data_IF_317593882530
#
_entry.id   IF_317593882530
#
_cell.length_a   1.000
_cell.length_b   1.000
_cell.length_c   1.000
_cell.angle_alpha   90.00
_cell.angle_beta   90.00
_cell.angle_gamma   90.00
#
_symmetry.space_group_name_H-M   'P 1'
#
loop_
_entity.id
_entity.type
_entity.pdbx_description
1 polymer ?
#
# COMPACT_ATOMS: atom_id res chain seq x y z
N UNK A 1 -29.58 -15.72 -47.01
CA UNK A 1 -29.69 -15.83 -45.17
C UNK A 1 -28.68 -15.35 -43.81
N UNK A 2 -29.29 -14.50 -43.82
CA UNK A 2 -28.59 -13.62 -42.75
C UNK A 2 -27.01 -13.92 -42.52
N UNK A 3 -26.63 -12.65 -42.67
CA UNK A 3 -25.06 -12.37 -42.47
C UNK A 3 -25.09 -12.25 -40.80
N UNK A 4 -24.11 -13.00 -40.04
CA UNK A 4 -24.02 -12.93 -38.46
C UNK A 4 -23.01 -13.91 -38.32
N UNK A 5 -22.21 -14.12 -38.44
CA UNK A 5 -21.04 -14.42 -37.85
C UNK A 5 -19.74 -13.33 -37.19
N UNK A 6 -19.76 -12.32 -36.72
CA UNK A 6 -18.66 -11.53 -36.01
C UNK A 6 -19.14 -10.57 -34.61
N UNK A 7 -19.51 -12.14 -33.68
CA UNK A 7 -19.55 -11.25 -32.30
C UNK A 7 -18.90 -12.33 -32.10
N UNK A 8 -17.86 -13.14 -31.27
CA UNK A 8 -17.03 -12.60 -30.33
C UNK A 8 -15.85 -12.27 -30.04
N UNK A 9 -15.16 -11.04 -30.38
CA UNK A 9 -13.76 -10.12 -30.46
C UNK A 9 -13.70 -9.29 -29.72
N UNK A 10 -14.28 -8.94 -29.05
CA UNK A 10 -14.28 -7.96 -28.27
C UNK A 10 -14.75 -8.24 -26.70
N UNK A 11 -13.76 -8.74 -25.74
CA UNK A 11 -14.14 -9.11 -24.43
C UNK A 11 -12.38 -9.35 -24.15
N UNK A 12 -11.38 -8.23 -24.35
CA UNK A 12 -10.05 -8.41 -23.64
C UNK A 12 -9.70 -6.89 -23.59
N UNK A 13 -10.22 -6.20 -22.96
CA UNK A 13 -9.91 -4.67 -22.35
C UNK A 13 -10.37 -4.43 -21.52
N UNK A 14 -10.38 -4.80 -19.78
CA UNK A 14 -10.43 -4.06 -18.90
C UNK A 14 -9.94 -5.08 -17.92
N UNK A 15 -8.08 -4.85 -18.05
CA UNK A 15 -7.49 -4.84 -16.77
C UNK A 15 -6.84 -4.06 -16.36
N UNK A 16 -8.11 -4.01 -15.28
CA UNK A 16 -7.68 -2.38 -14.14
C UNK A 16 -6.45 -3.21 -13.64
N UNK A 17 -5.53 -2.13 -13.86
CA UNK A 17 -4.14 -2.21 -13.24
C UNK A 17 -4.27 -1.98 -11.99
N UNK A 18 -4.23 -2.47 -10.82
CA UNK A 18 -3.74 -2.15 -9.59
C UNK A 18 -2.58 -1.66 -9.07
N UNK A 19 -1.41 -1.62 -10.05
CA UNK A 19 -0.13 -1.46 -9.80
C UNK A 19 -0.42 0.30 -9.99
N UNK A 20 0.59 0.92 -9.44
CA UNK A 20 1.58 2.24 -9.05
C UNK A 20 2.90 2.66 -9.68
N UNK A 21 3.01 3.62 -10.09
CA UNK A 21 4.67 3.98 -9.87
C UNK A 21 4.66 5.15 -9.16
N UNK A 22 6.09 4.98 -8.61
CA UNK A 22 6.77 5.99 -7.66
C UNK A 22 7.62 6.85 -8.53
N UNK A 23 7.61 8.57 -8.84
CA UNK A 23 7.10 8.99 -9.74
C UNK A 23 8.36 10.44 -8.77
N UNK A 24 7.87 10.72 -7.23
CA UNK A 24 8.69 11.13 -6.37
C UNK A 24 8.92 10.64 -5.30
N UNK A 25 9.86 10.58 -4.57
CA UNK A 25 11.17 11.10 -4.89
C UNK A 25 11.43 9.59 -5.71
N UNK A 26 12.57 9.41 -7.03
CA UNK A 26 12.20 8.65 -8.01
C UNK A 26 12.62 7.23 -7.09
N UNK A 27 11.73 6.39 -7.36
CA UNK A 27 11.98 4.94 -7.34
C UNK A 27 13.29 4.38 -7.47
N UNK A 28 13.59 3.38 -7.31
CA UNK A 28 15.53 2.88 -7.06
C UNK A 28 15.24 1.59 -8.56
N UNK A 29 14.14 1.91 -8.92
CA UNK A 29 14.26 1.37 -10.70
C UNK A 29 12.79 1.17 -10.52
N UNK A 30 12.43 0.88 -12.31
CA UNK A 30 10.98 0.65 -12.95
C UNK A 30 10.57 -0.60 -12.38
N UNK A 31 9.66 -1.01 -11.41
CA UNK A 31 9.48 -2.66 -11.20
C UNK A 31 8.64 -3.06 -12.51
N UNK A 32 8.08 -2.62 -13.44
CA UNK A 32 7.37 -3.17 -14.86
C UNK A 32 8.66 -3.70 -15.52
N UNK A 33 9.78 -2.85 -15.80
CA UNK A 33 10.87 -3.30 -16.90
C UNK A 33 12.41 -3.35 -16.27
N UNK A 34 12.36 -4.02 -15.07
CA UNK A 34 14.00 -4.18 -14.18
C UNK A 34 13.71 -5.74 -14.36
N UNK A 35 14.40 -6.32 -14.69
CA UNK A 35 14.67 -7.66 -14.69
C UNK A 35 14.36 -8.86 -13.17
N UNK A 36 13.93 -9.66 -13.38
CA UNK A 36 13.25 -10.27 -11.75
C UNK A 36 12.87 -9.34 -11.51
N UNK A 37 12.29 -7.92 -11.50
CA UNK A 37 11.38 -7.05 -10.69
C UNK A 37 9.85 -7.26 -10.81
N UNK A 38 9.29 -7.45 -10.07
CA UNK A 38 8.01 -7.47 -9.63
C UNK A 38 7.92 -6.51 -8.29
N UNK A 39 6.53 -6.11 -8.58
CA UNK A 39 5.78 -5.24 -7.03
C UNK A 39 5.17 -6.09 -6.14
N UNK A 40 4.97 -7.19 -6.34
CA UNK A 40 4.29 -8.12 -5.25
C UNK A 40 5.71 -8.69 -4.36
N UNK A 41 6.55 -8.35 -4.57
CA UNK A 41 8.36 -8.92 -4.31
C UNK A 41 8.37 -7.70 -2.65
N UNK A 42 8.31 -8.13 -1.60
CA UNK A 42 8.57 -7.68 -0.42
C UNK A 42 10.36 -7.38 -0.91
N UNK A 43 10.77 -6.05 -0.44
CA UNK A 43 10.62 -4.72 0.53
C UNK A 43 10.40 -3.84 -0.64
N UNK A 44 10.81 -4.40 -1.72
CA UNK A 44 11.22 -3.33 -2.88
C UNK A 44 11.18 -3.22 -4.06
N UNK A 45 9.89 -4.40 -4.64
CA UNK A 45 9.77 -4.75 -5.56
C UNK A 45 10.83 -5.72 -6.24
N UNK A 46 11.89 -6.30 -5.44
CA UNK A 46 13.05 -6.94 -6.34
C UNK A 46 14.24 -5.97 -6.77
N UNK A 47 13.93 -4.94 -6.43
CA UNK A 47 14.40 -3.85 -7.26
C UNK A 47 15.59 -3.52 -6.30
N UNK A 48 17.35 -3.52 -7.18
CA UNK A 48 18.81 -3.59 -6.45
C UNK A 48 19.20 -2.53 -5.93
N UNK A 49 19.14 -2.11 -4.83
CA UNK A 49 19.38 -0.88 -4.22
C UNK A 49 21.15 -0.01 -5.41
N UNK A 50 21.42 -0.84 -5.94
CA UNK A 50 22.61 -0.56 -6.97
C UNK A 50 23.02 1.00 -7.39
N UNK A 51 21.53 0.87 -7.94
CA UNK A 51 21.77 2.30 -8.64
C UNK A 51 21.31 3.55 -7.94
N UNK A 52 21.21 3.00 -6.91
CA UNK A 52 21.01 4.56 -5.57
C UNK A 52 22.30 5.14 -5.02
N UNK A 53 23.31 4.48 -5.42
CA UNK A 53 24.84 4.90 -4.39
C UNK A 53 24.64 6.48 -5.49
N UNK A 54 24.12 6.77 -6.64
CA UNK A 54 25.15 8.25 -6.53
C UNK A 54 23.77 8.84 -6.79
N UNK A 55 22.25 8.33 -6.85
CA UNK A 55 21.15 8.89 -7.64
C UNK A 55 20.14 8.87 -6.30
N UNK A 56 20.88 9.28 -4.94
CA UNK A 56 19.56 9.34 -4.30
C UNK A 56 19.08 10.56 -3.80
N UNK A 57 17.66 11.04 -4.09
CA UNK A 57 16.91 11.92 -3.83
C UNK A 57 17.25 13.00 -2.81
N UNK A 58 17.66 14.30 -2.74
CA UNK A 58 17.23 15.11 -1.50
C UNK A 58 15.97 15.59 -0.60
N UNK A 59 15.78 15.10 0.53
CA UNK A 59 14.50 14.76 0.63
C UNK A 59 14.99 15.62 2.39
N UNK A 60 13.38 16.91 2.08
CA UNK A 60 13.82 18.01 3.23
C UNK A 60 13.64 16.83 5.01
N UNK A 61 14.47 17.95 5.97
CA UNK A 61 14.35 17.41 7.27
C UNK A 61 12.97 17.69 7.82
N UNK A 62 11.90 18.17 7.31
CA UNK A 62 10.93 18.27 7.66
C UNK A 62 9.29 17.77 7.02
N UNK A 63 10.13 16.86 6.22
CA UNK A 63 9.01 16.04 5.46
C UNK A 63 9.21 16.45 3.79
N UNK A 64 9.03 15.53 2.86
CA UNK A 64 9.04 16.02 1.64
C UNK A 64 7.90 15.71 1.16
N UNK A 65 8.06 15.65 -0.41
CA UNK A 65 6.72 15.24 -1.65
C UNK A 65 6.69 13.59 -1.59
N UNK A 66 6.04 13.40 -1.53
CA UNK A 66 5.20 12.00 -2.55
C UNK A 66 4.43 12.34 -3.96
N UNK A 67 4.76 11.64 -4.75
CA UNK A 67 4.02 11.51 -6.17
C UNK A 67 4.09 10.24 -6.65
N UNK A 68 3.11 10.08 -6.96
CA UNK A 68 2.94 8.31 -7.05
C UNK A 68 1.71 8.86 -8.65
N UNK A 69 2.16 7.95 -9.35
CA UNK A 69 0.74 7.23 -10.58
C UNK A 69 -0.15 6.25 -10.30
N UNK A 70 -1.25 6.17 -9.76
CA UNK A 70 -2.04 4.92 -9.41
C UNK A 70 -3.36 4.54 -10.34
N UNK A 71 -3.35 3.06 -10.18
CA UNK A 71 -3.75 2.52 -11.25
C UNK A 71 -5.34 2.02 -10.78
N UNK A 72 -5.06 1.79 -9.81
CA UNK A 72 -6.25 1.26 -8.83
C UNK A 72 -7.26 2.35 -8.83
N UNK A 73 -9.19 1.95 -8.73
CA UNK A 73 -9.86 3.21 -8.34
C UNK A 73 -9.95 3.50 -6.39
N UNK A 74 -9.18 2.93 -5.91
CA UNK A 74 -8.80 3.11 -4.70
C UNK A 74 -7.59 2.11 -4.18
N UNK A 75 -7.10 2.44 -2.76
CA UNK A 75 -5.72 1.27 -2.29
C UNK A 75 -5.59 2.12 -1.38
N UNK A 76 -5.65 1.06 0.00
CA UNK A 76 -4.45 1.25 1.23
C UNK A 76 -3.54 1.54 1.17
N UNK A 77 -2.72 3.14 1.20
CA UNK A 77 -1.36 3.50 1.03
C UNK A 77 -0.82 3.53 2.47
N UNK A 78 0.44 3.32 2.47
CA UNK A 78 1.49 3.24 3.15
C UNK A 78 2.63 3.39 3.12
N UNK A 79 3.04 4.61 3.75
CA UNK A 79 4.50 4.92 3.22
C UNK A 79 5.34 5.26 5.11
N UNK A 80 6.87 4.03 4.69
CA UNK A 80 7.72 3.26 5.50
C UNK A 80 8.99 4.03 5.37
N UNK A 81 9.68 4.80 6.19
CA UNK A 81 11.14 4.91 6.47
C UNK A 81 12.18 3.71 6.82
N UNK A 82 13.03 3.81 6.26
CA UNK A 82 13.67 2.90 6.55
C UNK A 82 15.83 3.77 6.88
N UNK A 83 16.01 4.21 7.98
CA UNK A 83 17.23 5.02 8.13
C UNK A 83 18.55 3.99 7.44
N UNK A 84 19.52 4.73 7.50
CA UNK A 84 20.95 4.09 6.61
C UNK A 84 21.50 4.24 5.52
N UNK A 85 22.55 3.07 4.56
CA UNK A 85 22.54 3.17 3.40
C UNK A 85 22.09 1.98 3.04
N UNK A 86 22.12 0.84 3.33
CA UNK A 86 21.85 -0.24 2.86
C UNK A 86 20.42 -0.82 3.67
N UNK A 87 19.16 -0.17 3.40
CA UNK A 87 18.20 -0.42 4.42
C UNK A 87 17.09 -1.63 3.66
N UNK A 88 16.92 -2.85 4.57
CA UNK A 88 16.32 -3.87 4.83
C UNK A 88 15.00 -3.81 5.52
N UNK A 89 14.80 -2.43 6.58
CA UNK A 89 13.95 -2.65 7.30
C UNK A 89 12.93 -1.62 7.16
N UNK A 90 11.95 -1.56 7.53
CA UNK A 90 11.30 -0.40 7.31
C UNK A 90 10.33 0.16 8.58
N UNK A 91 10.91 0.81 9.08
CA UNK A 91 10.12 0.40 10.95
C UNK A 91 9.55 1.80 11.32
N UNK A 92 9.95 3.16 10.75
CA UNK A 92 9.32 4.25 11.11
C UNK A 92 7.94 4.41 9.87
N UNK A 93 6.87 4.86 10.60
CA UNK A 93 5.77 4.90 9.63
C UNK A 93 5.29 6.46 9.22
N UNK A 94 5.60 7.18 8.41
CA UNK A 94 5.46 8.34 7.63
C UNK A 94 3.83 8.71 7.57
N UNK A 95 3.32 7.86 6.55
CA UNK A 95 1.96 7.83 6.23
C UNK A 95 1.43 6.67 6.84
N UNK A 96 0.21 6.21 7.74
CA UNK A 96 -0.11 5.10 8.47
C UNK A 96 -1.80 5.05 7.60
N UNK A 97 -2.22 4.05 7.51
CA UNK A 97 -3.79 3.71 7.12
C UNK A 97 -4.39 4.51 6.40
N UNK A 98 -3.58 5.21 5.02
CA UNK A 98 -4.24 6.68 3.87
C UNK A 98 -5.44 5.42 3.46
N UNK A 99 -6.45 6.33 3.41
CA UNK A 99 -7.00 5.44 2.14
C UNK A 99 -7.33 6.47 0.68
N UNK A 100 -6.40 5.91 0.20
CA UNK A 100 -5.95 6.92 -1.71
C UNK A 100 -7.56 6.41 -2.39
N UNK A 101 -8.28 7.43 -2.49
CA UNK A 101 -9.28 7.27 -4.07
C UNK A 101 -8.91 7.54 -5.63
N UNK A 102 -9.80 7.27 -6.57
CA UNK A 102 -9.14 7.19 -7.48
C UNK A 102 -8.19 6.76 -8.68
N UNK A 103 -7.96 7.10 -9.38
CA UNK A 103 -6.73 6.65 -10.60
C UNK A 103 -7.02 7.57 -11.20
N UNK A 104 -5.15 8.44 -11.12
CA UNK A 104 -4.63 9.40 -11.73
C UNK A 104 -3.04 9.85 -10.85
N UNK A 105 -2.75 10.96 -10.82
CA UNK A 105 -1.69 11.59 -9.83
C UNK A 105 -1.99 11.44 -8.63
N UNK A 106 -1.20 10.84 -7.54
CA UNK A 106 -1.86 11.34 -6.07
C UNK A 106 -0.12 12.20 -6.22
N UNK A 107 -0.61 13.05 -4.89
CA UNK A 107 0.98 13.97 -4.26
C UNK A 107 0.03 14.22 -2.39
N UNK A 108 1.36 13.79 -1.83
CA UNK A 108 1.07 14.50 -0.58
C UNK A 108 2.15 15.09 -0.19
N UNK A 109 1.55 16.56 -0.20
CA UNK A 109 2.90 17.27 0.59
C UNK A 109 3.18 17.18 1.39
N UNK A 110 4.47 17.42 2.50
CA UNK A 110 5.25 17.34 3.55
C UNK A 110 5.50 15.87 4.49
N UNK A 111 5.05 15.02 3.64
CA UNK A 111 5.05 13.48 4.33
C UNK A 111 5.86 13.44 5.16
N UNK A 112 5.97 12.92 6.51
CA UNK A 112 6.47 12.14 7.25
C UNK A 112 6.98 13.51 8.29
N UNK A 113 6.59 14.85 8.22
CA UNK A 113 6.67 16.04 8.93
C UNK A 113 6.43 15.76 10.65
N UNK A 114 5.61 15.25 10.72
CA UNK A 114 5.15 14.84 12.36
C UNK A 114 6.42 13.76 12.99
N UNK A 115 6.88 12.75 12.44
CA UNK A 115 7.59 12.12 12.44
C UNK A 115 8.91 12.09 12.33
N UNK A 116 9.49 12.70 11.65
CA UNK A 116 10.67 13.35 11.27
C UNK A 116 11.44 14.37 12.33
N UNK A 117 10.22 15.19 13.02
CA UNK A 117 10.58 15.88 14.05
C UNK A 117 10.98 15.47 14.87
N UNK A 118 10.38 13.95 14.97
CA UNK A 118 10.24 13.31 16.60
C UNK A 118 11.85 12.49 16.26
N UNK A 119 12.04 11.81 15.18
CA UNK A 119 12.87 11.31 15.10
C UNK A 119 14.22 12.01 15.15
N UNK A 120 14.33 13.30 14.67
CA UNK A 120 15.95 13.96 14.84
C UNK A 120 16.65 13.44 13.65
N UNK A 121 16.24 13.62 12.49
CA UNK A 121 17.11 13.08 11.35
C UNK A 121 18.18 14.47 10.93
N UNK A 122 18.98 14.01 10.37
CA UNK A 122 20.28 15.57 10.32
C UNK A 122 20.52 14.93 9.04
N UNK A 123 21.30 16.25 8.18
CA UNK A 123 21.73 16.42 7.35
C UNK A 123 22.65 15.54 6.46
N UNK A 124 22.59 14.92 5.42
CA UNK A 124 22.96 13.85 4.79
C UNK A 124 23.31 12.57 5.58
N UNK A 125 22.42 12.69 6.10
CA UNK A 125 21.98 10.90 6.45
C UNK A 125 21.01 10.10 5.36
N UNK A 126 21.58 9.13 5.14
CA UNK A 126 20.96 8.34 3.77
C UNK A 126 19.76 7.45 4.79
N UNK A 127 18.83 7.36 3.76
CA UNK A 127 17.53 6.67 4.18
C UNK A 127 17.05 5.59 2.83
N UNK A 128 15.52 5.21 3.60
CA UNK A 128 14.73 4.62 2.16
C UNK A 128 13.25 4.87 2.54
N UNK A 129 12.78 5.56 1.27
CA UNK A 129 11.40 5.64 1.07
C UNK A 129 10.37 4.14 0.50
N UNK A 130 9.42 3.46 1.70
CA UNK A 130 8.73 2.39 1.06
C UNK A 130 7.60 3.38 1.15
N UNK A 131 6.79 2.58 0.02
CA UNK A 131 5.34 3.11 -0.26
C UNK A 131 4.55 1.68 -0.41
N UNK A 132 3.69 1.34 -0.14
CA UNK A 132 2.83 0.11 0.30
C UNK A 132 1.31 0.26 -0.58
N UNK A 133 0.56 0.04 -1.47
CA UNK A 133 -0.17 -0.21 -1.79
C UNK A 133 -1.20 -1.52 -1.25
N UNK A 134 -2.39 -1.51 -0.43
CA UNK A 134 -3.18 -3.13 -0.15
C UNK A 134 -4.20 -2.22 -1.00
N UNK A 135 -5.13 -3.67 -1.71
CA UNK A 135 -6.10 -3.87 -1.93
C UNK A 135 -7.03 -4.26 -1.33
N UNK A 136 -8.02 -4.37 -2.00
CA UNK A 136 -9.50 -5.15 -0.86
C UNK A 136 -9.20 -6.22 -0.69
N UNK A 137 -8.45 -6.97 -0.99
CA UNK A 137 -8.54 -8.75 -1.36
C UNK A 137 -6.97 -8.83 -0.36
N UNK A 138 -6.33 -7.93 0.37
CA UNK A 138 -5.24 -7.85 1.21
C UNK A 138 -3.62 -8.04 0.26
N UNK A 139 -4.09 -7.83 -1.21
CA UNK A 139 -2.37 -8.56 -1.64
C UNK A 139 -1.94 -6.54 -1.64
N UNK A 140 -0.54 -6.91 -1.70
CA UNK A 140 0.20 -5.54 -1.27
C UNK A 140 1.02 -5.37 -2.49
N UNK A 141 1.49 -4.58 -2.94
CA UNK A 141 2.47 -4.02 -3.67
C UNK A 141 3.67 -3.09 -3.32
N UNK A 142 4.66 -3.04 -3.67
CA UNK A 142 5.74 -2.56 -2.95
C UNK A 142 6.72 -1.50 -3.82
N UNK A 143 7.00 -0.65 -3.37
CA UNK A 143 8.49 -0.03 -4.24
C UNK A 143 9.06 1.14 -3.54
N UNK A 144 10.27 0.97 -3.77
CA UNK A 144 11.06 2.17 -2.79
C UNK A 144 11.44 3.06 -3.71
N UNK A 145 12.02 4.27 -2.88
CA UNK A 145 13.04 5.82 -3.50
C UNK A 145 14.03 5.75 -2.35
N UNK A 146 15.44 5.73 -2.84
CA UNK A 146 16.06 5.83 -2.10
C UNK A 146 16.36 7.23 -1.89
N UNK A 147 16.53 7.91 -0.61
CA UNK A 147 16.46 9.59 -0.45
C UNK A 147 18.24 9.74 0.24
N UNK A 148 17.97 10.74 0.63
CA UNK A 148 19.42 11.60 1.24
C UNK A 148 19.17 13.14 1.81
N UNK A 149 18.62 13.04 3.34
CA UNK A 149 17.60 14.06 3.97
C UNK A 149 18.99 15.36 3.45
N UNK A 150 18.34 16.75 3.17
CA UNK A 150 18.78 17.69 3.42
C UNK A 150 18.12 18.68 3.39
N UNK A 151 18.62 20.02 4.56
CA UNK A 151 18.31 21.31 4.83
C UNK A 151 18.07 22.04 3.58
N UNK A 152 18.63 22.29 2.75
CA UNK A 152 18.45 22.51 1.35
C UNK A 152 17.42 22.07 0.18
N UNK A 153 16.89 20.57 0.33
CA UNK A 153 16.03 19.67 -0.33
C UNK A 153 14.78 20.46 -0.06
N UNK A 154 13.51 21.20 -1.33
CA UNK A 154 12.67 21.51 -0.92
C UNK A 154 11.65 20.26 -1.35
N UNK A 155 10.35 20.75 -1.24
CA UNK A 155 9.24 20.13 -1.75
C UNK A 155 8.74 20.68 -2.80
N UNK A 156 7.86 19.79 -3.47
CA UNK A 156 7.67 19.87 -5.19
C UNK A 156 7.08 21.11 -4.80
N UNK A 157 6.65 22.30 -6.40
CA UNK A 157 6.02 23.39 -6.16
C UNK A 157 5.18 23.10 -6.91
N UNK A 158 3.65 24.19 -6.90
CA UNK A 158 3.06 24.70 -7.73
C UNK A 158 2.55 23.28 -8.30
N UNK A 159 2.30 23.58 -9.78
CA UNK A 159 1.86 22.25 -10.21
C UNK A 159 2.31 20.64 -10.29
N UNK A 160 3.67 20.64 -10.02
CA UNK A 160 4.69 19.38 -9.68
C UNK A 160 4.04 18.64 -8.55
N UNK A 161 3.47 19.00 -7.93
CA UNK A 161 2.69 17.94 -6.33
C UNK A 161 0.88 18.12 -6.44
N UNK A 162 0.54 17.95 -7.83
CA UNK A 162 -1.34 18.10 -7.42
C UNK A 162 -1.85 16.69 -7.66
N UNK A 163 -3.26 16.80 -7.23
CA UNK A 163 -3.64 15.65 -7.52
C UNK A 163 -4.84 15.89 -8.84
N UNK A 164 -4.54 15.04 -9.88
CA UNK A 164 -5.44 14.63 -11.01
C UNK A 164 -7.29 14.21 -9.98
N UNK A 165 -7.76 15.31 -10.90
CA UNK A 165 -9.37 15.87 -10.59
C UNK A 165 -9.81 14.25 -10.00
N UNK A 166 -10.20 14.08 -8.94
CA UNK A 166 -10.79 12.61 -8.18
C UNK A 166 -10.21 11.90 -7.79
N UNK A 167 -8.87 12.09 -7.74
CA UNK A 167 -7.81 11.76 -6.73
C UNK A 167 -7.48 12.40 -6.01
N UNK A 168 -7.61 11.80 -4.67
CA UNK A 168 -7.59 11.62 -3.31
C UNK A 168 -7.23 11.15 -2.30
N UNK A 169 -7.31 11.22 -0.66
CA UNK A 169 -7.86 10.33 0.52
C UNK A 169 -7.60 10.83 1.62
N UNK A 170 -7.87 9.96 2.80
CA UNK A 170 -7.87 10.28 4.28
C UNK A 170 -7.57 9.24 5.16
N UNK A 171 -6.69 9.76 6.05
CA UNK A 171 -6.35 8.84 7.16
C UNK A 171 -7.35 8.24 7.52
N UNK A 172 -7.16 6.53 7.70
CA UNK A 172 -7.71 6.36 8.24
C UNK A 172 -7.73 6.20 9.86
N UNK A 173 -9.27 6.56 10.95
CA UNK A 173 -9.24 6.54 12.19
C UNK A 173 -10.30 5.29 12.39
N UNK A 174 -9.47 4.88 13.65
CA UNK A 174 -10.60 3.84 14.34
C UNK A 174 -11.77 4.28 14.88
N UNK A 175 -12.89 3.72 14.80
CA UNK A 175 -13.87 4.43 14.75
C UNK A 175 -14.39 5.03 16.49
N UNK A 176 -13.28 4.43 17.27
CA UNK A 176 -13.39 4.38 19.06
C UNK A 176 -12.76 6.03 19.20
N UNK A 177 -11.98 6.52 18.53
CA UNK A 177 -11.03 7.46 18.71
C UNK A 177 -11.88 8.66 18.38
N UNK A 178 -12.94 8.60 18.06
CA UNK A 178 -13.88 10.28 18.05
C UNK A 178 -14.57 10.26 19.49
N UNK A 179 -14.60 10.62 20.39
CA UNK A 179 -15.56 10.64 21.63
C UNK A 179 -14.02 12.14 22.23
N UNK A 180 -14.93 13.05 21.60
CA UNK A 180 -14.29 14.14 22.28
C UNK A 180 -15.60 15.17 22.30
N UNK A 181 -16.26 15.91 23.04
CA UNK A 181 -17.36 16.71 23.36
C UNK A 181 -18.79 16.59 22.98
N UNK A 182 -19.20 15.97 24.14
CA UNK A 182 -20.84 16.22 24.43
C UNK A 182 -21.07 15.92 26.31
N UNK A 183 -20.62 17.23 27.00
CA UNK A 183 -21.06 17.50 28.05
C UNK A 183 -22.87 16.55 28.21
N UNK A 184 -23.29 15.67 28.51
CA UNK A 184 -24.36 15.53 29.45
C UNK A 184 -24.20 14.01 30.51
N UNK A 185 -24.56 14.74 31.54
CA UNK A 185 -24.37 13.72 32.77
C UNK A 185 -25.55 12.21 32.72
N UNK A 186 -25.01 11.39 33.31
CA UNK A 186 -25.67 10.42 33.25
C UNK A 186 -25.42 8.89 34.19
N UNK A 187 -25.38 9.33 35.61
CA UNK A 187 -25.45 8.41 36.36
C UNK A 187 -25.16 6.68 35.87
N UNK A 188 -24.18 5.89 36.21
CA UNK A 188 -23.90 4.26 35.83
C UNK A 188 -24.80 3.65 37.07
N UNK A 189 -25.42 3.06 36.19
CA UNK A 189 -26.10 1.85 36.85
C UNK A 189 -25.39 0.42 36.37
N UNK A 190 -24.61 -0.24 37.59
CA UNK A 190 -23.97 -1.47 37.35
C UNK A 190 -25.01 -2.64 37.26
N UNK A 191 -24.79 -3.72 36.79
CA UNK A 191 -25.77 -5.21 36.51
C UNK A 191 -24.86 -6.49 36.19
N UNK A 192 -25.21 -6.73 37.67
CA UNK A 192 -24.00 -7.92 38.48
C UNK A 192 -24.60 -9.63 37.17
N UNK A 193 -23.17 -10.01 36.79
CA UNK A 193 -23.85 -11.54 36.42
C UNK A 193 -24.06 -12.42 37.18
N UNK A 194 -25.28 -13.24 36.49
CA UNK A 194 -25.65 -14.44 36.91
C UNK A 194 -25.73 -15.71 36.25
N UNK A 195 -24.33 -16.61 36.74
CA UNK A 195 -23.95 -17.59 35.90
C UNK A 195 -25.16 -18.58 35.71
N UNK A 196 -25.20 -19.93 35.42
CA UNK A 196 -25.97 -21.02 35.03
C UNK A 196 -25.54 -21.76 34.13
N UNK A 197 -24.91 -23.02 34.80
CA UNK A 197 -24.21 -24.02 33.98
C UNK A 197 -25.36 -25.23 33.63
N UNK A 198 -25.44 -25.89 33.12
CA UNK A 198 -25.50 -27.22 33.09
C UNK A 198 -26.43 -27.48 31.53
N UNK A 199 -26.09 -28.72 30.56
CA UNK A 199 -25.13 -29.72 30.43
C UNK A 199 -25.65 -30.30 29.41
N UNK A 200 -24.50 -31.16 28.50
CA UNK A 200 -24.02 -32.19 28.16
C UNK A 200 -25.12 -32.74 26.92
N UNK A 201 -24.75 -33.17 25.60
CA UNK A 201 -25.54 -33.86 25.15
C UNK A 201 -24.55 -34.27 23.79
N UNK A 202 -23.75 -35.41 24.26
CA UNK A 202 -22.57 -36.18 22.93
C UNK A 202 -23.60 -36.99 21.88
N UNK A 203 -23.46 -36.56 20.33
CA UNK A 203 -23.32 -38.18 19.61
C UNK A 203 -22.34 -37.95 18.72
N UNK A 204 -22.07 -38.88 18.28
CA UNK A 204 -20.77 -40.02 17.34
C UNK A 204 -21.19 -39.37 15.93
N UNK A 205 -20.21 -39.89 15.24
CA UNK A 205 -19.76 -39.63 13.70
C UNK A 205 -20.21 -40.92 12.67
N UNK A 206 -20.77 -40.28 11.61
CA UNK A 206 -20.77 -41.15 10.13
C UNK A 206 -21.39 -40.22 9.00
N UNK A 207 -20.22 -40.06 7.93
CA UNK A 207 -19.64 -41.37 7.00
C UNK A 207 -20.44 -40.68 5.58
N UNK A 208 -19.45 -40.32 4.79
CA UNK A 208 -18.89 -40.72 3.31
C UNK A 208 -20.01 -39.85 2.08
N UNK A 209 -19.79 -39.61 1.06
CA UNK A 209 -18.51 -39.67 -0.23
C UNK A 209 -18.95 -38.97 -1.06
N UNK A 210 -18.19 -37.95 -1.94
CA UNK A 210 -17.93 -38.13 -3.61
C UNK A 210 -17.74 -36.64 -3.51
N UNK A 211 -16.51 -36.52 -4.55
CA UNK A 211 -15.74 -37.11 -5.41
C UNK A 211 -15.38 -36.93 -6.93
N UNK A 212 -14.39 -35.75 -6.88
CA UNK A 212 -14.42 -35.22 -8.45
C UNK A 212 -12.40 -35.18 -8.68
N UNK A 213 -11.74 -36.14 -8.71
CA UNK A 213 -10.96 -35.30 -9.40
C UNK A 213 -10.47 -35.37 -10.62
N UNK A 214 -9.79 -34.36 -11.27
CA UNK A 214 -9.21 -34.09 -12.54
C UNK A 214 -8.13 -34.68 -12.90
N UNK A 215 -7.82 -35.69 -13.98
CA UNK A 215 -6.65 -35.79 -14.51
C UNK A 215 -6.00 -35.45 -15.18
N UNK A 216 -4.59 -35.03 -15.07
CA UNK A 216 -3.67 -34.42 -16.13
C UNK A 216 -3.60 -36.24 -16.72
N UNK A 217 -4.19 -35.90 -18.04
CA UNK A 217 -3.43 -37.16 -18.86
C UNK A 217 -2.22 -36.62 -19.98
N UNK A 218 -0.78 -37.25 -19.79
CA UNK A 218 0.17 -37.12 -20.40
C UNK A 218 -0.08 -38.18 -21.76
N UNK A 219 0.03 -37.20 -22.72
CA UNK A 219 0.19 -37.78 -24.54
C UNK A 219 2.04 -37.66 -25.13
N UNK A 220 2.79 -38.92 -25.03
CA UNK A 220 3.73 -39.17 -25.46
C UNK A 220 3.38 -39.09 -27.07
N UNK A 221 4.23 -38.43 -27.96
CA UNK A 221 4.99 -39.08 -29.12
C UNK A 221 4.05 -39.08 -30.24
N UNK A 222 4.24 -38.33 -31.54
CA UNK A 222 4.61 -38.81 -33.06
C UNK A 222 5.68 -37.69 -33.14
#
# INVERSE_FOLDING_TARGET
MKLSLLAPLVALASTVSAHYTLQYPYWRGDSFTTEGASQWSWPCANVSQVNSTNNRTSWPLDGGSLRLKVGHPWAYTYVNLGLGENVTSFNVSLVDHWNQTGNGTLCLAKVGMAQLAELGVTEGTNASIQVVQVNERGNALYNCADITFSSTAAILSGDDCTNTTGVSGVALSNADGSSGGGEEGGEAASATSTGGAAMLATMAPGLLVAGAAVGFGAIYGL
#
